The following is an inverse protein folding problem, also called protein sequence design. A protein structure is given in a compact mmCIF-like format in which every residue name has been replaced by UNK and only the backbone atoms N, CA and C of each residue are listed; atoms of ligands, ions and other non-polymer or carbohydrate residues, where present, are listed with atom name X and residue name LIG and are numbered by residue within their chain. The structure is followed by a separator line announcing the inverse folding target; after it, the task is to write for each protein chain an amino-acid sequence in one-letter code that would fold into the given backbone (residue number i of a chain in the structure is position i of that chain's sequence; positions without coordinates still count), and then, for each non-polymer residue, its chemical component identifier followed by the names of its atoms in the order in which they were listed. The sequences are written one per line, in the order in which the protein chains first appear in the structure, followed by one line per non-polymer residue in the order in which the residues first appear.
data_IF_983956123668
#
_entry.id   IF_983956123668
#
_cell.length_a   1.000
_cell.length_b   1.000
_cell.length_c   1.000
_cell.angle_alpha   90.00
_cell.angle_beta   90.00
_cell.angle_gamma   90.00
#
_symmetry.space_group_name_H-M   'P 1'
#
loop_
_entity.id
_entity.type
_entity.pdbx_description
1 polymer ?
#
# COMPACT_ATOMS: atom_id res chain seq x y z
N UNK A 1 5.77 -8.54 9.01
CA UNK A 1 5.19 -7.52 9.30
C UNK A 1 5.47 -6.16 8.62
N UNK A 2 6.42 -6.25 7.31
CA UNK A 2 6.44 -5.63 5.94
C UNK A 2 5.25 -4.53 5.76
N UNK A 3 4.02 -5.36 5.61
CA UNK A 3 3.01 -4.36 5.73
C UNK A 3 2.54 -3.57 6.76
N UNK A 4 2.87 -3.43 7.47
CA UNK A 4 2.55 -2.99 9.03
C UNK A 4 3.42 -1.74 9.21
N UNK A 5 4.61 -1.72 9.24
CA UNK A 5 5.65 -0.90 9.07
C UNK A 5 6.64 -0.87 8.23
N UNK A 6 6.19 0.63 7.41
CA UNK A 6 7.09 0.97 6.13
C UNK A 6 8.44 0.31 6.18
N UNK A 7 8.20 -0.27 5.06
CA UNK A 7 9.78 -0.54 4.92
C UNK A 7 10.64 0.36 3.19
N UNK A 8 11.63 0.87 3.33
CA UNK A 8 12.66 1.44 2.53
C UNK A 8 13.92 0.53 2.52
N UNK A 9 14.67 0.46 1.26
CA UNK A 9 15.58 -0.22 1.15
C UNK A 9 16.42 0.03 0.14
N UNK A 10 17.59 0.47 0.49
CA UNK A 10 17.95 0.54 -1.16
C UNK A 10 19.32 -0.28 -1.21
N UNK A 11 19.29 -0.82 -2.29
CA UNK A 11 21.07 -1.66 -2.98
C UNK A 11 21.29 -1.34 -4.19
N UNK A 12 22.63 -1.69 -4.49
CA UNK A 12 23.16 -1.68 -5.76
C UNK A 12 21.73 -2.00 -7.30
N UNK A 13 21.13 -0.58 -7.74
CA UNK A 13 20.44 -1.20 -8.99
C UNK A 13 19.16 -1.53 -8.32
N UNK A 14 18.48 -1.61 -6.85
CA UNK A 14 16.99 -2.05 -6.39
C UNK A 14 16.65 -0.57 -5.61
N UNK A 15 15.84 -0.47 -5.46
CA UNK A 15 14.82 0.46 -4.49
C UNK A 15 13.78 -0.09 -4.25
N UNK A 16 13.61 -0.68 -2.82
CA UNK A 16 12.37 -0.85 -2.45
C UNK A 16 11.53 -0.46 -1.18
N UNK A 17 10.53 0.60 -1.64
CA UNK A 17 9.74 1.01 -0.87
C UNK A 17 8.30 0.21 -0.49
N UNK A 18 8.16 -0.02 0.72
CA UNK A 18 6.02 -0.38 1.09
C UNK A 18 5.74 0.47 1.98
N UNK A 19 4.53 0.99 1.32
CA UNK A 19 3.86 1.50 2.58
C UNK A 19 3.10 0.92 3.58
N UNK A 20 2.55 2.01 4.58
CA UNK A 20 2.27 1.06 5.79
C UNK A 20 0.14 1.10 5.27
N UNK A 21 -0.14 0.10 5.59
CA UNK A 21 -1.54 -0.31 5.27
C UNK A 21 -2.07 -0.96 7.05
N UNK A 22 -3.51 -0.65 7.33
CA UNK A 22 -4.39 -0.60 8.29
C UNK A 22 -4.49 -1.94 8.72
N UNK A 23 -3.37 -2.23 9.59
CA UNK A 23 -3.28 -3.44 10.16
C UNK A 23 -4.91 -4.54 10.51
N UNK A 24 -5.85 -3.59 10.49
CA UNK A 24 -7.42 -4.16 10.24
C UNK A 24 -7.88 -4.64 8.98
N UNK A 25 -7.21 -4.11 8.08
CA UNK A 25 -7.69 -4.41 6.79
C UNK A 25 -6.22 -5.89 6.58
N UNK A 26 -5.43 -5.47 6.90
CA UNK A 26 -4.19 -6.99 6.95
C UNK A 26 -4.98 -8.34 7.51
N UNK A 27 -5.83 -8.18 8.42
CA UNK A 27 -6.20 -9.45 9.17
C UNK A 27 -7.39 -9.40 8.89
N UNK A 28 -7.92 -9.09 8.14
CA UNK A 28 -9.50 -9.56 7.77
C UNK A 28 -8.80 -10.06 6.17
N UNK A 29 -8.10 -9.22 5.50
CA UNK A 29 -7.49 -10.45 4.42
C UNK A 29 -6.77 -11.66 4.64
N UNK A 30 -6.17 -11.59 5.56
CA UNK A 30 -5.98 -12.97 6.18
C UNK A 30 -6.58 -14.08 6.73
N UNK A 31 -7.95 -13.30 7.61
CA UNK A 31 -9.24 -14.78 7.65
C UNK A 31 -9.62 -15.13 6.29
N UNK A 32 -9.77 -14.22 5.12
CA UNK A 32 -10.56 -14.51 3.98
C UNK A 32 -9.68 -15.34 3.14
N UNK A 33 -8.37 -15.44 3.55
CA UNK A 33 -7.26 -16.32 2.49
C UNK A 33 -7.19 -17.75 2.96
N UNK A 34 -7.51 -17.43 4.65
CA UNK A 34 -7.83 -18.90 5.66
C UNK A 34 -9.10 -19.48 5.30
N UNK A 35 -10.29 -18.62 4.71
CA UNK A 35 -11.55 -19.29 4.20
C UNK A 35 -11.70 -19.51 2.89
N UNK A 36 -10.40 -19.37 2.00
CA UNK A 36 -10.37 -19.71 0.79
C UNK A 36 -10.80 -18.79 -0.02
N UNK A 37 -10.71 -17.83 0.35
CA UNK A 37 -11.52 -16.21 -0.30
C UNK A 37 -10.03 -15.22 -1.03
N UNK A 38 -10.31 -14.63 -1.58
CA UNK A 38 -10.04 -13.60 -2.54
C UNK A 38 -9.32 -12.53 -1.64
N UNK A 39 -8.32 -12.47 -1.75
CA UNK A 39 -8.06 -10.75 -0.93
C UNK A 39 -8.30 -9.86 -1.85
N UNK A 40 -8.64 -8.81 -0.71
CA UNK A 40 -8.93 -7.41 -1.61
C UNK A 40 -8.13 -6.34 -1.16
N UNK A 41 -8.20 -5.25 -1.79
CA UNK A 41 -7.55 -4.16 -1.76
C UNK A 41 -7.10 -3.39 -0.55
N UNK A 42 -6.19 -2.94 0.08
CA UNK A 42 -6.15 -2.40 1.22
C UNK A 42 -5.52 -1.30 1.25
N UNK A 43 -6.18 -0.18 1.93
CA UNK A 43 -5.91 1.13 1.72
C UNK A 43 -4.28 1.63 2.62
N UNK A 44 -3.68 2.52 2.06
CA UNK A 44 -2.99 3.39 2.79
C UNK A 44 -3.20 3.64 4.08
N UNK A 45 -2.36 3.54 4.71
CA UNK A 45 -3.15 3.93 6.55
C UNK A 45 -1.73 4.20 7.16
N UNK A 46 -1.16 5.68 7.82
CA UNK A 46 -0.47 6.13 8.69
C UNK A 46 -0.91 6.89 9.73
N UNK A 47 -0.42 6.13 11.37
CA UNK A 47 -0.96 6.57 12.54
C UNK A 47 -1.05 8.14 12.61
N UNK A 48 -2.33 8.95 12.89
CA UNK A 48 -2.40 10.05 13.31
C UNK A 48 -2.58 10.86 11.76
N UNK A 49 -2.44 10.48 10.50
CA UNK A 49 -2.80 11.15 9.25
C UNK A 49 -4.07 11.46 9.81
N UNK A 50 -4.32 12.85 9.48
CA UNK A 50 -5.64 13.38 9.22
C UNK A 50 -5.73 14.03 7.84
N UNK A 51 -4.82 14.08 6.44
CA UNK A 51 -5.19 13.91 5.42
C UNK A 51 -6.61 12.80 4.91
N UNK A 52 -6.36 13.13 3.51
CA UNK A 52 -7.10 12.06 2.98
C UNK A 52 -5.63 11.54 1.89
N UNK A 53 -6.07 10.28 1.68
CA UNK A 53 -5.16 9.51 1.00
C UNK A 53 -6.07 8.52 -0.26
N UNK A 54 -5.91 9.59 -1.44
CA UNK A 54 -6.29 8.89 -2.64
C UNK A 54 -5.25 8.05 -3.74
N UNK A 55 -5.99 6.80 -4.42
CA UNK A 55 -5.09 6.12 -5.34
C UNK A 55 -4.90 7.00 -6.49
N UNK A 56 -3.84 7.28 -6.77
CA UNK A 56 -4.07 7.48 -7.88
C UNK A 56 -3.42 6.76 -9.12
N UNK A 57 -4.16 6.53 -10.12
CA UNK A 57 -3.81 5.72 -10.96
C UNK A 57 -2.52 5.91 -11.79
N UNK A 58 -1.48 4.75 -12.28
CA UNK A 58 -0.11 5.01 -12.38
C UNK A 58 0.09 5.31 -13.64
N UNK A 59 -1.04 5.97 -14.67
CA UNK A 59 -1.35 6.13 -16.15
C UNK A 59 -1.52 7.45 -16.36
N UNK A 60 -1.59 8.39 -15.33
CA UNK A 60 -1.32 9.60 -16.08
C UNK A 60 -0.73 9.63 -16.58
N UNK A 61 -0.09 9.70 -17.84
CA UNK A 61 1.16 10.10 -18.69
C UNK A 61 0.88 11.72 -18.63
N UNK A 62 2.41 12.32 -18.16
CA UNK A 62 2.74 13.55 -17.83
C UNK A 62 2.55 14.32 -19.30
N UNK A 63 1.03 14.39 -19.50
CA UNK A 63 0.76 15.42 -20.90
C UNK A 63 0.93 17.16 -20.01
N UNK A 64 2.65 17.33 -20.33
CA UNK A 64 2.49 18.53 -20.44
C UNK A 64 2.26 18.91 -21.84
N UNK A 65 1.04 20.00 -21.97
CA UNK A 65 1.21 20.29 -23.38
C UNK A 65 2.29 21.97 -22.93
N UNK A 66 2.45 21.68 -24.28
CA UNK A 66 3.63 22.97 -24.77
C UNK A 66 3.52 23.09 -26.12
#
# INVERSE_FOLDING_TARGET
MVLGNDCEGIGMGWRTHVPNYNPIEITDNLIRLMKGNSVLPMRLWYKGFRGTIEHIPSNVGTLFET
#
